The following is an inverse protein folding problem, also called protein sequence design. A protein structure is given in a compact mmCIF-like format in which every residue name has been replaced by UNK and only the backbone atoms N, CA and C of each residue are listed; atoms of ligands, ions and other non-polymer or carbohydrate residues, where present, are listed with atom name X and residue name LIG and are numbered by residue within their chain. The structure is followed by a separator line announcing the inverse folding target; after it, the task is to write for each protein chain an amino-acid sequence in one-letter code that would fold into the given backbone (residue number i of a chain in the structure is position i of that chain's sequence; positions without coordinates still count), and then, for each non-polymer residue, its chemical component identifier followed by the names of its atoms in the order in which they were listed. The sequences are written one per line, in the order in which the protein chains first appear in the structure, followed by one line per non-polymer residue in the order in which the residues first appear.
data_IF_328321111025
#
_entry.id   IF_328321111025
#
_cell.length_a   1.000
_cell.length_b   1.000
_cell.length_c   1.000
_cell.angle_alpha   90.00
_cell.angle_beta   90.00
_cell.angle_gamma   90.00
#
_symmetry.space_group_name_H-M   'P 1'
#
loop_
_entity.id
_entity.type
_entity.pdbx_description
1 polymer ?
#
# COMPACT_ATOMS: atom_id res chain seq x y z
N UNK A 1 -37.49 -0.38 -19.51
CA UNK A 1 -36.06 0.26 -19.88
C UNK A 1 -34.99 0.33 -19.15
N UNK A 2 -33.96 -0.39 -19.13
CA UNK A 2 -32.84 -0.10 -18.29
C UNK A 2 -32.25 1.17 -18.55
N UNK A 3 -32.07 1.97 -17.64
CA UNK A 3 -31.61 3.49 -17.63
C UNK A 3 -29.97 3.53 -17.25
N UNK A 4 -29.61 4.42 -17.63
CA UNK A 4 -27.62 4.20 -17.17
C UNK A 4 -27.55 4.93 -15.95
N UNK A 5 -26.48 4.68 -15.23
CA UNK A 5 -26.58 4.41 -13.77
C UNK A 5 -25.97 6.00 -13.95
N UNK A 6 -26.17 6.94 -13.05
CA UNK A 6 -25.57 7.81 -12.71
C UNK A 6 -23.82 8.52 -12.40
N UNK A 7 -23.55 9.06 -12.92
CA UNK A 7 -21.69 9.45 -12.83
C UNK A 7 -22.00 9.37 -11.45
N UNK A 8 -20.31 9.13 -11.13
CA UNK A 8 -19.89 9.41 -9.24
C UNK A 8 -19.65 11.02 -8.91
N UNK A 9 -19.99 11.24 -8.08
CA UNK A 9 -19.72 13.29 -7.56
C UNK A 9 -18.57 12.95 -7.30
N UNK A 10 -18.18 14.15 -8.17
CA UNK A 10 -16.70 14.78 -7.95
C UNK A 10 -15.56 14.56 -9.11
N UNK A 11 -16.37 12.81 -10.25
CA UNK A 11 -14.94 13.12 -11.36
C UNK A 11 -15.08 14.19 -12.15
N UNK A 12 -13.94 14.67 -12.80
CA UNK A 12 -13.89 15.71 -13.89
C UNK A 12 -14.78 15.23 -15.00
N UNK A 13 -15.81 16.32 -15.71
CA UNK A 13 -16.63 16.28 -16.50
C UNK A 13 -16.13 15.95 -17.77
N UNK A 14 -14.89 16.00 -17.96
CA UNK A 14 -14.43 15.06 -19.22
C UNK A 14 -14.52 13.53 -19.17
N UNK A 15 -14.42 13.06 -17.93
CA UNK A 15 -14.52 11.50 -18.00
C UNK A 15 -15.79 11.17 -17.55
N UNK A 16 -16.90 12.15 -17.17
CA UNK A 16 -18.05 11.33 -16.78
C UNK A 16 -18.99 11.90 -18.79
N UNK A 17 -18.22 12.41 -19.22
CA UNK A 17 -18.82 12.39 -20.54
C UNK A 17 -17.89 11.80 -21.56
N UNK A 18 -16.78 11.32 -21.41
CA UNK A 18 -15.92 10.45 -22.64
C UNK A 18 -15.94 8.98 -22.01
N UNK A 19 -16.05 9.02 -20.56
CA UNK A 19 -15.90 7.09 -20.35
C UNK A 19 -17.16 6.42 -21.23
N UNK A 20 -18.45 7.26 -20.81
CA UNK A 20 -19.62 6.06 -21.30
C UNK A 20 -20.40 6.02 -22.89
N UNK A 21 -19.23 6.88 -23.73
CA UNK A 21 -19.28 6.76 -25.42
C UNK A 21 -18.24 5.80 -25.84
N UNK A 22 -17.62 4.86 -24.49
CA UNK A 22 -16.58 4.11 -25.12
C UNK A 22 -17.60 2.24 -24.98
N UNK A 23 -17.02 1.60 -26.09
CA UNK A 23 -17.53 -0.08 -25.96
C UNK A 23 -17.38 -0.89 -24.59
N UNK A 24 -17.67 -1.60 -24.84
CA UNK A 24 -17.27 -2.71 -23.59
C UNK A 24 -16.56 -3.47 -23.76
N UNK A 25 -15.36 -3.89 -24.48
CA UNK A 25 -13.65 -4.20 -24.76
C UNK A 25 -13.22 -3.24 -23.93
N UNK A 26 -13.32 -1.38 -24.65
CA UNK A 26 -12.23 -0.41 -24.15
C UNK A 26 -12.59 0.18 -22.64
N UNK A 27 -13.76 -0.47 -22.26
CA UNK A 27 -14.25 -0.23 -21.25
C UNK A 27 -13.68 -0.54 -19.82
N UNK A 28 -13.68 -2.29 -20.19
CA UNK A 28 -13.17 -3.28 -19.45
C UNK A 28 -11.24 -3.40 -19.53
N UNK A 29 -10.94 -2.48 -20.63
CA UNK A 29 -9.19 -2.42 -20.63
C UNK A 29 -9.02 -1.27 -19.65
N UNK A 30 -9.54 -0.30 -19.60
CA UNK A 30 -9.65 0.70 -19.08
C UNK A 30 -9.80 0.46 -17.57
N UNK A 31 -10.90 -0.35 -16.97
CA UNK A 31 -10.84 -0.84 -15.30
C UNK A 31 -9.65 -1.38 -15.02
N UNK A 32 -9.05 -2.53 -15.98
CA UNK A 32 -7.73 -3.13 -15.83
C UNK A 32 -6.50 -2.20 -15.49
N UNK A 33 -6.80 -1.34 -16.53
CA UNK A 33 -5.68 -0.30 -16.61
C UNK A 33 -5.55 1.24 -15.40
N UNK A 34 -6.93 1.06 -14.83
CA UNK A 34 -7.65 2.07 -13.53
C UNK A 34 -6.60 1.06 -12.37
N UNK A 35 -6.97 -0.41 -12.43
CA UNK A 35 -6.77 -0.65 -10.97
C UNK A 35 -4.69 -0.92 -11.04
N UNK A 36 -4.33 -1.33 -12.18
CA UNK A 36 -2.56 -1.29 -12.28
C UNK A 36 -2.34 0.26 -12.06
N UNK A 37 -2.88 1.46 -12.46
CA UNK A 37 -2.23 2.83 -12.13
C UNK A 37 -2.59 3.56 -10.61
N UNK A 38 -3.54 2.23 -9.66
CA UNK A 38 -3.96 2.59 -8.92
C UNK A 38 -3.01 1.78 -7.66
N UNK A 39 -2.65 0.82 -7.98
CA UNK A 39 -1.48 -0.34 -7.84
C UNK A 39 -0.28 0.76 -7.81
N UNK A 40 0.44 0.62 -9.00
CA UNK A 40 1.65 1.79 -9.07
C UNK A 40 1.70 2.96 -8.56
N UNK A 41 0.37 3.90 -8.20
CA UNK A 41 0.96 4.98 -7.22
C UNK A 41 0.20 4.54 -6.01
N UNK A 42 0.94 3.65 -5.39
CA UNK A 42 0.51 3.05 -4.19
C UNK A 42 2.34 2.02 -3.79
N UNK A 43 2.35 2.21 -4.69
CA UNK A 43 3.55 1.46 -4.54
C UNK A 43 4.99 1.38 -3.87
N UNK A 44 5.50 1.54 -3.23
CA UNK A 44 6.88 2.15 -2.06
C UNK A 44 7.95 1.28 -2.68
N UNK A 45 9.09 2.40 -3.37
CA UNK A 45 10.33 1.98 -3.68
C UNK A 45 11.00 1.72 -2.63
N UNK A 46 11.39 0.28 -2.69
CA UNK A 46 12.49 -0.14 -1.06
C UNK A 46 13.55 0.90 -0.57
N UNK A 47 14.47 1.59 -1.77
CA UNK A 47 14.72 3.09 -1.08
C UNK A 47 13.91 3.79 -0.33
N UNK A 48 12.76 3.84 -0.05
CA UNK A 48 11.57 5.23 0.64
C UNK A 48 11.73 4.38 1.77
N UNK A 49 11.53 3.44 1.94
CA UNK A 49 11.49 2.69 3.24
C UNK A 49 12.86 2.99 4.35
N UNK A 50 12.57 4.11 5.05
CA UNK A 50 13.49 3.92 6.70
C UNK A 50 13.00 3.41 7.57
N UNK A 51 13.92 2.66 8.40
CA UNK A 51 13.68 2.20 10.11
C UNK A 51 13.26 4.07 10.63
N UNK A 52 12.22 3.59 11.65
CA UNK A 52 11.88 4.27 13.16
C UNK A 52 12.78 4.34 13.75
N UNK A 53 12.50 5.48 14.97
CA UNK A 53 13.36 5.33 16.17
C UNK A 53 13.27 3.82 17.19
N UNK A 54 14.49 3.05 17.37
CA UNK A 54 13.70 1.78 18.05
C UNK A 54 13.48 0.94 17.11
N UNK A 55 13.59 0.81 15.98
CA UNK A 55 13.04 0.04 14.93
C UNK A 55 14.56 -0.22 13.78
N UNK A 56 14.04 -1.65 13.84
CA UNK A 56 15.52 -2.31 12.67
C UNK A 56 14.78 -3.08 11.44
N UNK A 57 14.99 -2.50 10.27
CA UNK A 57 14.66 -3.29 9.17
C UNK A 57 15.78 -4.36 8.87
N UNK A 58 15.19 -5.50 8.57
CA UNK A 58 15.37 -6.98 8.05
C UNK A 58 15.59 -7.25 6.83
N UNK A 59 14.54 -6.94 5.95
CA UNK A 59 14.26 -7.05 4.76
C UNK A 59 13.39 -6.19 4.24
N UNK A 60 13.17 -5.37 3.13
CA UNK A 60 12.29 -4.75 2.14
C UNK A 60 12.35 -5.72 0.56
N UNK A 61 11.15 -5.62 0.20
CA UNK A 61 10.85 -7.05 -1.36
C UNK A 61 9.78 -6.17 -1.64
N UNK A 62 9.98 -5.38 -2.65
CA UNK A 62 8.96 -4.93 -4.02
C UNK A 62 8.13 -6.29 -4.65
N UNK A 63 6.57 -5.81 -4.16
CA UNK A 63 5.64 -6.87 -4.82
C UNK A 63 4.38 -6.22 -5.49
N UNK A 64 3.71 -7.01 -6.17
CA UNK A 64 2.26 -6.63 -6.89
C UNK A 64 1.65 -6.12 -5.30
N UNK A 65 1.12 -5.15 -5.15
CA UNK A 65 -0.34 -5.26 -4.34
C UNK A 65 0.95 -4.48 -2.62
N UNK A 66 2.08 -4.10 -3.14
CA UNK A 66 2.67 -3.09 -1.67
C UNK A 66 4.16 -3.80 -1.45
N UNK A 67 4.85 -2.90 -0.93
CA UNK A 67 6.11 -3.18 -0.32
C UNK A 67 6.51 -3.71 1.20
N UNK A 68 6.64 -5.30 0.87
CA UNK A 68 7.11 -6.40 1.97
C UNK A 68 7.95 -5.48 3.18
N UNK A 69 7.67 -5.69 4.27
CA UNK A 69 8.90 -5.19 5.02
C UNK A 69 8.76 -5.75 6.31
N UNK A 70 10.13 -6.21 6.46
CA UNK A 70 10.21 -7.49 7.71
C UNK A 70 10.99 -6.75 8.84
N UNK A 71 10.64 -6.18 9.59
CA UNK A 71 11.32 -5.08 10.61
C UNK A 71 11.23 -5.90 12.43
N UNK A 72 12.59 -5.93 12.93
CA UNK A 72 12.24 -5.65 14.36
C UNK A 72 12.00 -4.49 14.57
N UNK A 73 10.86 -4.26 16.38
CA UNK A 73 10.77 -2.81 16.55
C UNK A 73 10.70 -2.89 18.30
N UNK A 74 10.98 -2.11 19.03
CA UNK A 74 10.58 -1.96 20.59
C UNK A 74 9.36 -1.62 21.06
N UNK A 75 9.00 -2.27 22.17
CA UNK A 75 7.62 -2.22 22.37
C UNK A 75 7.21 -1.10 23.67
N UNK A 76 8.56 0.03 24.23
CA UNK A 76 8.13 1.35 25.00
C UNK A 76 8.54 0.78 26.28
N UNK A 77 8.27 -0.33 26.88
CA UNK A 77 8.53 -0.93 28.30
C UNK A 77 10.14 -0.53 28.63
N UNK A 78 9.86 0.08 29.37
CA UNK A 78 11.52 0.59 30.29
C UNK A 78 11.86 -0.84 31.07
N UNK A 79 11.04 -1.73 30.98
CA UNK A 79 12.25 -2.84 32.08
C UNK A 79 12.27 -3.90 30.67
N UNK A 80 11.84 -3.83 29.74
CA UNK A 80 11.85 -5.01 28.62
C UNK A 80 13.53 -4.36 27.82
N UNK A 81 13.52 -6.14 27.26
CA UNK A 81 15.21 -6.28 26.89
C UNK A 81 15.61 -5.54 25.31
N UNK A 82 14.49 -4.98 24.94
CA UNK A 82 14.37 -4.43 23.73
C UNK A 82 14.96 -2.82 24.11
N UNK A 83 14.88 -2.21 25.15
CA UNK A 83 15.68 -1.18 25.41
C UNK A 83 17.41 -1.85 25.43
N UNK A 84 17.64 -2.70 25.24
CA UNK A 84 18.94 -2.82 25.62
C UNK A 84 19.83 -3.10 24.13
N UNK A 85 18.57 -3.29 22.65
CA UNK A 85 19.05 -3.97 21.42
C UNK A 85 18.37 -5.06 20.95
N UNK A 86 17.80 -5.69 22.16
CA UNK A 86 17.24 -7.15 21.98
C UNK A 86 15.29 -6.51 21.36
N UNK A 87 15.46 -6.22 20.04
CA UNK A 87 14.18 -5.86 19.21
C UNK A 87 13.56 -7.12 19.68
N UNK A 88 11.60 -6.80 19.44
CA UNK A 88 10.53 -7.76 19.17
C UNK A 88 10.62 -7.80 17.43
N UNK A 89 10.60 -9.09 17.52
CA UNK A 89 10.09 -9.60 15.99
C UNK A 89 11.16 -11.07 15.45
N UNK A 90 11.34 -11.30 14.11
CA UNK A 90 10.88 -9.75 12.89
C UNK A 90 9.71 -10.12 12.73
N UNK A 91 9.26 -9.05 12.33
CA UNK A 91 7.21 -8.74 11.97
C UNK A 91 6.98 -8.52 10.28
N UNK A 92 6.21 -8.76 9.91
CA UNK A 92 5.54 -8.86 8.49
C UNK A 92 4.78 -7.72 8.65
N UNK A 93 5.14 -6.59 7.62
CA UNK A 93 4.31 -5.70 6.98
C UNK A 93 4.23 -5.77 5.43
N UNK A 94 2.27 -4.92 4.92
CA UNK A 94 2.34 -4.71 3.69
C UNK A 94 3.07 -3.01 3.49
N UNK A 95 3.67 -2.32 3.09
CA UNK A 95 3.43 -1.11 3.14
C UNK A 95 3.09 -0.61 1.18
N UNK A 96 2.28 0.37 1.69
CA UNK A 96 1.60 0.90 0.59
C UNK A 96 1.43 3.33 0.56
N UNK A 97 1.67 3.61 -0.21
CA UNK A 97 1.72 4.97 -0.45
C UNK A 97 0.44 5.52 0.01
N UNK A 98 0.13 5.93 1.30
CA UNK A 98 -1.44 7.23 1.26
C UNK A 98 -1.01 8.44 1.32
N UNK A 99 -1.34 9.26 -0.30
CA UNK A 99 -1.05 10.21 0.04
C UNK A 99 0.55 10.66 0.25
N UNK A 100 0.82 11.73 1.27
CA UNK A 100 2.44 11.46 1.18
C UNK A 100 2.34 10.98 3.14
N UNK A 101 1.96 10.14 2.98
CA UNK A 101 2.15 9.29 4.44
C UNK A 101 2.62 8.03 3.76
N UNK A 102 3.07 6.54 4.81
CA UNK A 102 3.18 5.42 4.30
C UNK A 102 2.14 4.32 5.02
N UNK A 103 0.99 3.89 4.82
CA UNK A 103 0.43 3.00 5.54
C UNK A 103 1.03 1.72 5.85
N UNK A 104 1.51 1.06 7.08
CA UNK A 104 1.83 0.22 7.24
C UNK A 104 0.84 -1.10 7.93
N UNK A 105 0.26 -2.60 7.36
CA UNK A 105 -0.38 -3.57 7.23
C UNK A 105 0.53 -4.21 8.03
N UNK A 106 0.43 -4.43 9.34
CA UNK A 106 0.74 -5.41 9.97
C UNK A 106 -0.06 -7.14 9.55
N UNK A 107 1.01 -7.87 9.33
CA UNK A 107 0.46 -9.30 8.98
C UNK A 107 0.85 -10.75 9.82
N UNK A 108 1.95 -10.18 11.09
CA UNK A 108 2.43 -11.17 12.08
C UNK A 108 3.48 -11.46 11.83
N UNK A 109 4.36 -12.27 13.13
CA UNK A 109 5.26 -12.43 13.13
C UNK A 109 5.82 -13.38 12.21
N UNK A 110 7.24 -13.22 11.74
CA UNK A 110 8.17 -14.36 10.70
C UNK A 110 8.61 -15.09 11.30
N UNK A 111 8.07 -16.36 11.26
CA UNK A 111 9.13 -17.38 12.32
C UNK A 111 10.24 -17.65 10.83
N UNK A 112 11.31 -17.61 11.75
CA UNK A 112 12.86 -18.33 10.77
C UNK A 112 12.09 -20.18 10.54
#
# INVERSE_FOLDING_TARGET
MPTRPPAPEGLPQYLVEGIPKQDDTDLRALQDWIDDLLEYRQDVAAEDIDAGEGESIEAVEESGGGTVVIKKVSCGKDNCKCQSGELHGPYKYIVRRQGDSLDWEYKGAVTE
#
